data_IF_349558240946
#
_entry.id   IF_349558240946
#
_cell.length_a   1.000
_cell.length_b   1.000
_cell.length_c   1.000
_cell.angle_alpha   90.00
_cell.angle_beta   90.00
_cell.angle_gamma   90.00
#
_symmetry.space_group_name_H-M   'P 1'
#
loop_
_entity.id
_entity.type
_entity.pdbx_description
1 polymer ?
#
# COMPACT_ATOMS: atom_id res chain seq x y z
N UNK A 1 -9.41 7.97 10.92
CA UNK A 1 -9.56 6.90 9.99
C UNK A 1 -11.09 6.60 10.83
N UNK A 2 -12.05 6.64 10.19
CA UNK A 2 -13.75 5.63 10.60
C UNK A 2 -13.19 4.08 11.22
N UNK A 3 -13.78 3.57 11.87
CA UNK A 3 -13.71 2.31 12.13
C UNK A 3 -14.15 0.84 11.23
N UNK A 4 -15.02 1.25 10.29
CA UNK A 4 -14.98 0.33 9.09
C UNK A 4 -13.68 0.73 8.27
N UNK A 5 -13.32 1.90 8.45
CA UNK A 5 -12.13 2.03 7.02
C UNK A 5 -11.02 0.85 7.47
N UNK A 6 -10.46 1.45 8.78
CA UNK A 6 -8.98 0.49 9.55
C UNK A 6 -9.52 -1.02 9.20
N UNK A 7 -11.10 -1.48 9.94
CA UNK A 7 -11.17 -2.91 9.23
C UNK A 7 -10.42 -3.46 8.01
N UNK A 8 -11.37 -2.50 6.99
CA UNK A 8 -11.16 -3.31 5.65
C UNK A 8 -8.93 -3.21 5.27
N UNK A 9 -9.00 -1.85 5.82
CA UNK A 9 -7.15 -1.61 5.61
C UNK A 9 -6.79 -2.63 5.84
N UNK A 10 -6.92 -3.26 7.26
CA UNK A 10 -6.19 -4.32 7.82
C UNK A 10 -6.59 -5.82 6.73
N UNK A 11 -7.27 -5.97 6.54
CA UNK A 11 -7.70 -7.21 5.81
C UNK A 11 -6.76 -7.25 4.38
N UNK A 12 -7.21 -5.93 3.69
CA UNK A 12 -6.02 -5.86 2.58
C UNK A 12 -4.80 -5.94 2.32
N UNK A 13 -4.43 -5.51 3.47
CA UNK A 13 -2.65 -5.87 3.92
C UNK A 13 -2.60 -7.03 4.44
N UNK A 14 -3.15 -7.59 4.71
CA UNK A 14 -2.69 -9.13 5.37
C UNK A 14 -3.11 -9.66 3.61
N UNK A 15 -3.59 -9.44 3.12
CA UNK A 15 -3.44 -10.74 1.53
C UNK A 15 -2.25 -11.13 0.84
N UNK A 16 -1.40 -10.08 1.16
CA UNK A 16 -0.16 -10.39 0.07
C UNK A 16 0.60 -11.37 1.16
N UNK A 17 0.37 -11.19 2.50
CA UNK A 17 1.51 -12.12 3.22
C UNK A 17 0.97 -13.38 3.66
N UNK A 18 -0.58 -13.40 3.43
CA UNK A 18 -1.28 -15.01 3.22
C UNK A 18 -1.42 -15.43 1.99
N UNK A 19 -0.35 -14.63 1.23
CA UNK A 19 -0.35 -15.32 -0.70
C UNK A 19 1.09 -15.61 -0.09
N UNK A 20 1.94 -15.12 0.41
CA UNK A 20 3.21 -15.68 0.47
C UNK A 20 3.64 -16.77 1.26
N UNK A 21 2.82 -17.10 2.45
CA UNK A 21 2.65 -18.36 3.39
C UNK A 21 2.10 -19.18 2.46
N UNK A 22 1.52 -19.02 1.64
CA UNK A 22 0.59 -20.43 1.31
C UNK A 22 1.40 -20.47 -0.11
N UNK A 23 2.49 -19.96 -0.99
CA UNK A 23 3.44 -20.54 -1.54
C UNK A 23 4.69 -20.98 -0.74
N UNK A 24 4.91 -20.80 0.30
CA UNK A 24 6.08 -21.53 1.18
C UNK A 24 5.55 -22.64 1.21
N UNK A 25 4.71 -23.08 1.54
CA UNK A 25 3.64 -24.88 2.03
C UNK A 25 4.02 -25.25 0.73
N UNK A 26 3.96 -24.67 -0.50
CA UNK A 26 3.98 -25.63 -1.49
C UNK A 26 5.00 -25.85 -2.02
N UNK A 27 6.12 -25.03 -2.64
CA UNK A 27 7.36 -24.65 -2.45
C UNK A 27 8.84 -24.77 -2.00
N UNK A 28 8.32 -24.88 -0.34
CA UNK A 28 9.27 -25.19 0.38
C UNK A 28 10.43 -23.93 0.82
N UNK A 29 10.30 -22.98 0.27
CA UNK A 29 10.58 -21.62 0.09
C UNK A 29 9.99 -20.46 -0.19
N UNK A 30 11.05 -19.66 1.05
CA UNK A 30 10.59 -18.48 1.08
C UNK A 30 11.21 -17.20 0.30
N UNK A 31 11.03 -16.94 -0.90
CA UNK A 31 11.20 -16.03 -1.90
C UNK A 31 10.87 -14.84 -1.63
N UNK A 32 11.24 -13.98 -0.68
CA UNK A 32 10.92 -12.83 -0.31
C UNK A 32 11.39 -11.95 -1.83
N UNK A 33 10.30 -11.11 -2.42
CA UNK A 33 10.34 -10.31 -3.88
C UNK A 33 11.19 -9.16 -3.11
N UNK A 34 12.72 -9.01 -3.97
CA UNK A 34 13.16 -7.19 -3.85
C UNK A 34 12.48 -6.37 -4.33
N UNK A 35 10.79 -6.48 -4.20
CA UNK A 35 9.67 -5.23 -4.35
C UNK A 35 8.55 -6.11 -3.66
N UNK A 36 7.87 -5.48 -2.65
CA UNK A 36 7.15 -5.97 -1.43
C UNK A 36 7.81 -7.03 -0.46
N UNK A 37 9.08 -6.89 -0.40
CA UNK A 37 9.84 -7.51 1.09
C UNK A 37 9.21 -7.20 2.53
N UNK A 38 9.68 -7.72 3.26
CA UNK A 38 8.93 -7.36 4.59
C UNK A 38 10.01 -5.97 4.87
N UNK A 39 11.14 -6.52 4.75
CA UNK A 39 12.58 -5.45 5.32
C UNK A 39 11.52 -3.60 3.93
N UNK A 40 11.60 -3.61 2.78
CA UNK A 40 11.03 -2.33 2.17
C UNK A 40 9.76 -2.13 2.18
N UNK A 41 8.65 -3.22 2.80
CA UNK A 41 7.45 -2.67 3.13
C UNK A 41 7.68 -2.29 4.77
N UNK A 42 8.45 -2.07 5.57
CA UNK A 42 8.63 -1.89 7.17
C UNK A 42 9.58 -0.15 6.85
N UNK A 43 10.52 -0.29 5.90
CA UNK A 43 11.08 1.08 5.58
C UNK A 43 10.25 2.42 5.01
N UNK A 44 9.37 1.94 4.01
CA UNK A 44 8.23 2.71 2.75
C UNK A 44 7.27 3.32 4.29
N UNK A 45 6.78 2.24 5.24
CA UNK A 45 5.83 2.45 6.32
C UNK A 45 6.46 3.82 7.37
N UNK A 46 7.64 3.54 7.73
CA UNK A 46 8.68 4.32 8.76
C UNK A 46 9.34 5.80 7.68
N UNK A 47 9.07 5.64 6.71
CA UNK A 47 9.67 7.06 5.57
C UNK A 47 7.72 7.57 5.79
N UNK A 48 6.64 7.13 5.43
CA UNK A 48 5.55 7.92 5.90
C UNK A 48 5.14 7.97 7.14
N UNK A 49 5.70 7.97 7.75
CA UNK A 49 5.35 8.20 9.64
C UNK A 49 6.47 9.26 9.66
N UNK A 50 7.32 8.90 9.32
CA UNK A 50 9.02 10.02 9.54
C UNK A 50 8.07 11.24 8.57
N UNK A 51 7.70 11.36 7.19
CA UNK A 51 7.03 12.61 6.60
C UNK A 51 5.75 13.00 7.57
N UNK A 52 4.91 12.25 8.25
CA UNK A 52 3.62 12.58 9.50
C UNK A 52 4.36 13.12 10.60
N UNK A 53 5.54 12.90 10.86
CA UNK A 53 5.78 13.55 11.77
C UNK A 53 6.09 14.85 11.40
N UNK A 54 6.71 15.44 10.13
CA UNK A 54 6.68 16.82 9.98
C UNK A 54 5.01 17.40 9.28
N UNK A 55 4.57 16.95 8.23
CA UNK A 55 2.98 17.54 8.24
C UNK A 55 2.37 16.92 8.70
N UNK A 56 2.38 16.38 10.20
CA UNK A 56 1.13 16.29 11.01
C UNK A 56 0.03 15.61 10.61
N UNK A 57 -0.70 14.99 11.37
CA UNK A 57 -1.31 14.06 11.16
C UNK A 57 -3.01 14.48 10.92
N UNK A 58 -2.66 15.76 10.85
CA UNK A 58 -4.52 16.25 10.58
C UNK A 58 -4.38 16.51 8.59
N UNK A 59 -2.80 16.68 8.07
CA UNK A 59 -2.66 16.93 6.79
C UNK A 59 -3.66 15.33 5.73
N UNK A 60 -3.29 14.47 6.67
CA UNK A 60 -4.19 13.32 6.22
C UNK A 60 -5.84 13.04 5.67
N UNK A 61 -6.21 14.40 6.56
CA UNK A 61 -7.18 13.81 7.00
C UNK A 61 -8.13 15.49 5.91
N UNK A 62 -7.32 15.93 5.59
CA UNK A 62 -7.94 17.51 4.76
C UNK A 62 -8.05 17.03 3.58
N UNK A 63 -8.80 18.16 2.41
CA UNK A 63 -8.71 17.75 1.05
C UNK A 63 -7.14 17.38 0.38
N UNK A 64 -7.76 16.31 -0.43
CA UNK A 64 -6.21 15.87 -1.03
C UNK A 64 -5.77 17.23 -1.76
N UNK A 65 -6.54 18.24 -2.28
CA UNK A 65 -6.29 19.77 -3.57
C UNK A 65 -5.95 20.50 -2.36
N UNK A 66 -6.21 20.77 -1.09
CA UNK A 66 -5.35 21.29 -0.12
C UNK A 66 -4.13 21.06 0.33
N UNK A 67 -3.68 19.87 0.37
CA UNK A 67 -2.76 18.95 0.65
C UNK A 67 -1.87 18.67 -0.43
N UNK A 68 -2.40 18.55 -1.61
CA UNK A 68 -0.90 18.50 -2.44
C UNK A 68 -1.58 19.51 -3.95
N UNK A 69 -1.24 20.47 -3.55
CA UNK A 69 -1.86 21.52 -4.42
C UNK A 69 -1.64 21.67 -5.84
N UNK A 70 -0.40 20.76 -6.50
CA UNK A 70 0.69 20.56 -7.25
C UNK A 70 -0.10 19.52 -8.38
N UNK A 71 -0.96 18.67 -7.19
CA UNK A 71 -1.78 17.77 -8.38
C UNK A 71 -3.06 18.03 -7.96
N UNK A 72 -4.08 19.06 -7.79
CA UNK A 72 -4.92 19.27 -8.20
C UNK A 72 -5.58 19.27 -9.51
N UNK A 73 -4.74 19.19 -10.36
CA UNK A 73 -5.23 19.17 -11.76
C UNK A 73 -6.60 17.90 -12.32
N UNK A 74 -6.21 16.59 -11.61
CA UNK A 74 -6.88 15.32 -11.27
C UNK A 74 -7.65 15.77 -10.75
N UNK A 75 -8.69 15.11 -11.79
CA UNK A 75 -10.26 15.50 -11.21
C UNK A 75 -10.62 13.99 -10.43
N UNK A 76 -11.85 14.00 -9.36
CA UNK A 76 -12.30 13.04 -9.26
C UNK A 76 -11.46 13.02 -7.46
N UNK A 77 -10.08 12.86 -7.38
CA UNK A 77 -9.30 13.15 -6.19
C UNK A 77 -9.58 14.01 -5.37
N UNK A 78 -9.40 14.91 -5.97
CA UNK A 78 -9.49 16.35 -5.52
C UNK A 78 -10.42 16.48 -3.63
N UNK A 79 -11.29 16.25 -3.89
CA UNK A 79 -12.33 15.99 -2.76
C UNK A 79 -12.63 15.48 -1.75
N UNK A 80 -11.55 14.17 -2.01
CA UNK A 80 -11.36 13.02 -1.02
C UNK A 80 -10.88 12.95 0.11
N UNK A 81 -10.70 12.94 0.97
CA UNK A 81 -9.66 13.20 1.94
C UNK A 81 -8.08 12.52 2.02
N UNK A 82 -7.15 12.89 2.04
CA UNK A 82 -6.11 12.61 1.64
C UNK A 82 -5.66 11.19 2.01
N UNK A 83 -5.83 10.43 2.98
CA UNK A 83 -6.00 9.14 3.11
C UNK A 83 -6.74 8.25 2.34
N UNK A 84 -7.69 8.37 2.10
CA UNK A 84 -8.57 8.08 1.00
C UNK A 84 -7.77 7.46 -0.32
N UNK A 85 -7.28 9.03 -0.60
CA UNK A 85 -6.61 8.89 -1.91
C UNK A 85 -5.18 8.28 -2.08
N UNK A 86 -4.67 8.49 -0.94
CA UNK A 86 -3.46 7.52 -0.58
C UNK A 86 -3.64 5.88 -0.52
N UNK A 87 -4.63 5.66 0.29
CA UNK A 87 -5.24 3.99 -0.18
C UNK A 87 -5.23 4.13 -1.36
N UNK A 88 -6.18 4.46 -2.00
CA UNK A 88 -6.34 4.03 -3.48
C UNK A 88 -5.18 4.26 -4.47
N UNK A 89 -4.33 5.31 -4.73
CA UNK A 89 -3.08 5.11 -5.02
C UNK A 89 -2.13 3.60 -4.60
N UNK A 90 -2.33 3.44 -3.25
CA UNK A 90 -1.19 2.41 -2.85
C UNK A 90 -1.32 0.80 -2.84
N UNK A 91 -2.66 1.31 -3.00
CA UNK A 91 -3.42 -0.36 -3.47
C UNK A 91 -3.22 -0.56 -4.68
N UNK A 92 -3.54 -0.29 -5.73
CA UNK A 92 -2.51 -1.21 -7.14
C UNK A 92 -1.55 -1.20 -7.16
N UNK A 93 -0.85 0.03 -6.77
CA UNK A 93 0.64 -0.35 -6.49
C UNK A 93 1.36 -1.14 -5.26
N UNK A 94 0.70 -2.19 -4.96
CA UNK A 94 1.10 -2.92 -3.74
C UNK A 94 0.74 -4.47 -4.61
N UNK A 95 -0.72 -4.45 -5.16
CA UNK A 95 -1.17 -5.28 -5.77
C UNK A 95 -0.39 -5.78 -6.71
N UNK A 96 -0.22 -4.91 -7.81
CA UNK A 96 0.67 -4.86 -8.94
C UNK A 96 1.63 -6.18 -9.36
N UNK A 97 2.65 -5.49 -8.45
CA UNK A 97 3.76 -5.78 -8.39
C UNK A 97 3.58 -7.10 -7.51
N UNK A 98 2.90 -7.32 -6.41
CA UNK A 98 3.02 -8.55 -5.75
C UNK A 98 2.10 -9.61 -7.25
N UNK A 99 0.94 -9.40 -8.25
CA UNK A 99 0.39 -10.46 -8.35
C UNK A 99 1.70 -10.40 -9.72
N UNK A 100 2.13 -9.97 -10.48
CA UNK A 100 3.33 -10.02 -11.28
C UNK A 100 4.97 -10.22 -10.97
N UNK A 101 5.24 -10.10 -10.02
CA UNK A 101 6.39 -10.72 -9.68
C UNK A 101 5.68 -12.41 -9.26
N UNK A 102 5.05 -12.77 -9.03
CA UNK A 102 4.04 -13.94 -8.17
C UNK A 102 4.57 -14.77 -9.51
N UNK A 103 3.41 -14.33 -10.63
CA UNK A 103 3.36 -14.88 -11.83
C UNK A 103 4.69 -15.29 -12.46
N UNK A 104 5.68 -14.59 -12.19
CA UNK A 104 7.11 -15.00 -13.13
C UNK A 104 7.42 -16.42 -12.09
N UNK A 105 7.17 -16.72 -11.36
CA UNK A 105 7.48 -17.91 -10.48
C UNK A 105 6.77 -19.03 -10.93
N UNK A 106 5.30 -19.22 -11.94
CA UNK A 106 4.70 -20.03 -12.54
C UNK A 106 4.95 -20.29 -13.96
N UNK A 107 5.57 -18.76 -14.68
CA UNK A 107 6.14 -19.35 -15.99
C UNK A 107 7.45 -19.69 -15.73
N UNK A 108 8.31 -20.36 -14.84
CA UNK A 108 9.65 -20.77 -14.69
C UNK A 108 9.28 -22.53 -15.07
N UNK A 109 8.15 -23.48 -14.94
CA UNK A 109 7.58 -24.17 -14.72
C UNK A 109 6.65 -25.03 -16.21
#
# INVERSE_FOLDING_TARGET
>A
MCRGDSFWFWVISSIPFYGATWEHYFTNALILPVVNGPTEGLALIYGLHFMTTIVGAQWWAQPFQQSIPFLSWIPYVNELPTYKAAVYLLTPIAILPTVACNTQIWSGY
#
